data_IF_748025693960
#
_entry.id   IF_748025693960
#
_cell.length_a   1.000
_cell.length_b   1.000
_cell.length_c   1.000
_cell.angle_alpha   90.00
_cell.angle_beta   90.00
_cell.angle_gamma   90.00
#
_symmetry.space_group_name_H-M   'P 1'
#
loop_
_entity.id
_entity.type
_entity.pdbx_description
1 polymer ?
#
# COMPACT_ATOMS: atom_id res chain seq x y z
N UNK A 1 -95.82 -3.75 48.31
CA UNK A 1 -94.89 -5.03 47.55
C UNK A 1 -95.30 -4.88 45.86
N UNK A 2 -94.09 -4.14 45.53
CA UNK A 2 -93.82 -3.76 44.00
C UNK A 2 -94.09 -4.82 42.43
N UNK A 3 -94.50 -6.03 42.91
CA UNK A 3 -95.08 -6.91 41.91
C UNK A 3 -96.15 -7.07 41.28
N UNK A 4 -97.31 -6.33 41.90
CA UNK A 4 -98.59 -6.39 41.11
C UNK A 4 -98.36 -5.35 40.39
N UNK A 5 -97.68 -3.87 40.21
CA UNK A 5 -97.72 -2.99 39.79
C UNK A 5 -96.56 -3.41 37.84
N UNK A 6 -95.93 -3.89 38.16
CA UNK A 6 -94.83 -4.47 37.46
C UNK A 6 -95.61 -5.65 36.12
N UNK A 7 -95.87 -6.32 37.04
CA UNK A 7 -97.51 -7.43 36.31
C UNK A 7 -98.31 -6.68 35.26
N UNK A 8 -98.90 -5.51 36.03
CA UNK A 8 -99.38 -4.73 35.04
C UNK A 8 -99.12 -3.53 33.68
N UNK A 9 -97.87 -3.68 34.06
CA UNK A 9 -96.94 -3.47 32.93
C UNK A 9 -96.87 -3.70 32.21
N UNK A 10 -95.78 -4.77 32.44
CA UNK A 10 -95.71 -5.89 31.38
C UNK A 10 -96.87 -6.91 30.78
N UNK A 11 -97.89 -6.66 31.10
CA UNK A 11 -99.69 -6.61 30.36
C UNK A 11 -99.77 -6.00 29.56
N UNK A 12 -99.66 -4.34 30.13
CA UNK A 12 -99.64 -3.57 29.44
C UNK A 12 -98.77 -3.14 27.70
N UNK A 13 -97.22 -3.53 28.03
CA UNK A 13 -96.62 -3.65 27.06
C UNK A 13 -97.14 -5.38 26.28
N UNK A 14 -97.66 -6.32 26.31
CA UNK A 14 -97.58 -7.47 25.97
C UNK A 14 -99.06 -7.03 25.10
N UNK A 15 -100.21 -6.13 25.69
CA UNK A 15 -100.90 -5.64 24.77
C UNK A 15 -100.54 -4.63 23.36
N UNK A 16 -99.50 -3.52 23.81
CA UNK A 16 -99.35 -3.15 22.92
C UNK A 16 -98.57 -3.94 22.01
N UNK A 17 -97.70 -4.75 22.35
CA UNK A 17 -97.36 -5.53 20.88
C UNK A 17 -98.05 -6.18 20.68
N UNK A 18 -99.05 -6.99 21.02
CA UNK A 18 -100.25 -7.54 19.98
C UNK A 18 -101.20 -6.72 19.19
N UNK A 19 -101.02 -5.18 19.58
CA UNK A 19 -101.86 -4.28 18.95
C UNK A 19 -100.73 -4.04 17.76
N UNK A 20 -99.58 -3.63 18.26
CA UNK A 20 -98.61 -3.18 16.64
C UNK A 20 -98.39 -4.64 16.08
N UNK A 21 -98.19 -5.82 16.23
CA UNK A 21 -98.66 -6.79 15.59
C UNK A 21 -99.55 -7.44 14.71
N UNK A 22 -100.84 -6.93 15.57
CA UNK A 22 -101.93 -6.94 14.60
C UNK A 22 -102.44 -5.77 13.26
N UNK A 23 -102.10 -4.80 13.82
CA UNK A 23 -101.93 -3.52 12.64
C UNK A 23 -100.52 -3.73 11.66
N UNK A 24 -99.58 -4.46 11.83
CA UNK A 24 -98.22 -5.10 11.15
C UNK A 24 -99.01 -5.73 9.80
N UNK A 25 -99.36 -6.68 10.39
CA UNK A 25 -100.33 -7.70 9.92
C UNK A 25 -101.03 -7.11 9.13
N UNK A 26 -101.71 -6.52 9.40
CA UNK A 26 -103.06 -5.90 8.49
C UNK A 26 -103.19 -4.78 7.59
N UNK A 27 -101.54 -4.35 7.65
CA UNK A 27 -101.09 -3.80 6.61
C UNK A 27 -100.08 -4.40 5.82
N UNK A 28 -99.60 -5.51 6.18
CA UNK A 28 -98.85 -6.28 4.94
C UNK A 28 -100.06 -7.05 4.62
N UNK A 29 -101.25 -7.50 5.03
CA UNK A 29 -102.01 -8.19 4.60
C UNK A 29 -102.73 -6.80 3.43
N UNK A 30 -103.37 -5.72 3.47
CA UNK A 30 -103.62 -4.86 2.77
C UNK A 30 -102.74 -4.76 1.46
N UNK A 31 -101.11 -4.49 2.24
CA UNK A 31 -100.06 -4.51 1.21
C UNK A 31 -100.00 -5.75 -0.35
N UNK A 32 -100.24 -6.95 0.12
CA UNK A 32 -100.43 -8.27 0.22
C UNK A 32 -101.65 -8.74 -1.12
N UNK A 33 -102.77 -7.85 -0.21
CA UNK A 33 -104.28 -7.76 -1.35
C UNK A 33 -103.94 -6.72 -2.40
N UNK A 34 -103.05 -5.50 -2.75
CA UNK A 34 -102.85 -4.78 -2.90
C UNK A 34 -102.04 -5.07 -4.27
N UNK A 35 -101.13 -5.88 -3.80
CA UNK A 35 -99.98 -6.41 -4.57
C UNK A 35 -100.80 -7.67 -5.30
N UNK A 36 -101.92 -8.47 -5.04
CA UNK A 36 -102.68 -9.11 -5.71
C UNK A 36 -103.40 -8.90 -6.36
N UNK A 37 -104.21 -7.53 -6.32
CA UNK A 37 -105.06 -6.74 -7.30
C UNK A 37 -104.42 -6.35 -8.39
N UNK A 38 -102.99 -5.66 -8.20
CA UNK A 38 -101.96 -5.41 -9.37
C UNK A 38 -101.71 -6.74 -9.99
N UNK A 39 -101.25 -7.60 -9.23
CA UNK A 39 -100.76 -9.00 -10.08
C UNK A 39 -102.24 -9.63 -11.45
N UNK A 40 -103.48 -9.00 -10.50
CA UNK A 40 -104.20 -9.48 -11.56
C UNK A 40 -104.47 -8.81 -12.84
N UNK A 41 -104.16 -7.43 -13.01
CA UNK A 41 -103.90 -6.62 -13.83
C UNK A 41 -103.03 -7.02 -14.85
N UNK A 42 -103.70 -7.37 -16.54
CA UNK A 42 -103.01 -7.17 -17.93
C UNK A 42 -101.47 -7.09 -17.87
N UNK A 43 -101.73 -5.45 -17.93
CA UNK A 43 -100.61 -4.58 -17.68
C UNK A 43 -99.43 -4.88 -16.88
N UNK A 44 -99.48 -5.28 -15.48
CA UNK A 44 -98.89 -5.24 -14.61
C UNK A 44 -97.90 -6.23 -15.00
N UNK A 45 -98.75 -7.67 -15.01
CA UNK A 45 -98.05 -8.74 -16.16
C UNK A 45 -97.31 -8.77 -16.85
N UNK A 46 -97.49 -7.78 -17.55
CA UNK A 46 -96.91 -7.53 -19.12
C UNK A 46 -95.54 -6.87 -18.24
N UNK A 47 -95.52 -5.74 -17.81
CA UNK A 47 -94.64 -4.76 -17.52
C UNK A 47 -93.54 -5.79 -16.44
N UNK A 48 -94.22 -6.91 -15.70
CA UNK A 48 -93.30 -7.68 -14.83
C UNK A 48 -92.21 -8.46 -15.62
N UNK A 49 -93.20 -9.45 -16.85
CA UNK A 49 -92.60 -10.23 -17.57
C UNK A 49 -91.66 -9.47 -18.54
N UNK A 50 -91.58 -8.01 -19.24
CA UNK A 50 -91.10 -7.37 -19.37
C UNK A 50 -89.77 -6.52 -18.58
N UNK A 51 -90.25 -6.29 -17.52
CA UNK A 51 -88.91 -6.38 -16.35
C UNK A 51 -88.06 -7.69 -16.41
N UNK A 52 -88.38 -8.89 -16.03
CA UNK A 52 -87.71 -10.14 -16.27
C UNK A 52 -86.86 -10.03 -17.51
N UNK A 53 -87.28 -9.90 -18.47
CA UNK A 53 -86.97 -10.17 -19.69
C UNK A 53 -85.46 -9.48 -19.97
N UNK A 54 -85.34 -7.89 -19.31
CA UNK A 54 -84.59 -6.82 -19.28
C UNK A 54 -83.51 -7.31 -18.22
N UNK A 55 -83.51 -7.75 -16.84
CA UNK A 55 -82.96 -8.40 -15.96
C UNK A 55 -82.13 -9.11 -15.97
N UNK A 56 -82.58 -10.37 -17.48
CA UNK A 56 -82.05 -11.55 -17.65
C UNK A 56 -81.31 -11.45 -19.03
N UNK A 57 -82.00 -10.41 -19.47
CA UNK A 57 -80.72 -10.09 -20.34
C UNK A 57 -78.92 -8.91 -20.37
N UNK A 58 -79.55 -8.34 -19.37
CA UNK A 58 -78.46 -7.59 -18.66
C UNK A 58 -77.51 -7.89 -18.18
N UNK A 59 -77.70 -9.45 -16.88
CA UNK A 59 -77.18 -10.49 -16.08
C UNK A 59 -76.34 -11.60 -17.31
N UNK A 60 -76.98 -11.54 -18.24
CA UNK A 60 -76.34 -12.28 -20.00
C UNK A 60 -75.71 -11.46 -20.26
N UNK A 61 -76.05 -9.97 -20.40
CA UNK A 61 -74.52 -9.30 -20.78
C UNK A 61 -73.69 -8.91 -20.16
N UNK A 62 -73.75 -8.60 -18.79
CA UNK A 62 -72.36 -8.65 -17.60
C UNK A 62 -71.56 -9.89 -17.65
N UNK A 63 -72.65 -11.14 -17.71
CA UNK A 63 -71.40 -12.53 -18.22
C UNK A 63 -70.62 -12.68 -19.00
N UNK A 64 -70.95 -12.04 -20.35
CA UNK A 64 -70.18 -11.87 -21.68
C UNK A 64 -69.68 -10.70 -21.43
N UNK A 65 -69.33 -10.05 -20.70
CA UNK A 65 -68.62 -8.63 -20.16
C UNK A 65 -67.26 -9.55 -19.30
N UNK A 66 -67.80 -9.97 -18.11
CA UNK A 66 -67.03 -10.66 -17.28
C UNK A 66 -66.23 -11.97 -17.90
N UNK A 67 -66.72 -12.45 -18.87
CA UNK A 67 -66.04 -13.76 -19.88
C UNK A 67 -64.99 -13.01 -20.68
N UNK A 68 -65.24 -12.08 -21.56
CA UNK A 68 -64.45 -11.12 -21.87
C UNK A 68 -63.09 -10.64 -21.50
N UNK A 69 -63.13 -10.18 -20.40
CA UNK A 69 -62.75 -9.14 -19.50
C UNK A 69 -61.55 -10.54 -18.75
N UNK A 70 -62.17 -11.72 -18.19
CA UNK A 70 -61.57 -13.02 -17.30
C UNK A 70 -60.29 -13.17 -18.79
N UNK A 71 -60.88 -13.58 -19.99
CA UNK A 71 -60.20 -13.70 -21.01
C UNK A 71 -59.19 -12.95 -21.44
N UNK A 72 -59.28 -11.80 -21.39
CA UNK A 72 -58.49 -10.68 -21.55
C UNK A 72 -57.25 -10.80 -20.45
N UNK A 73 -57.56 -11.05 -19.40
CA UNK A 73 -56.91 -10.70 -18.13
C UNK A 73 -56.09 -12.48 -18.27
N UNK A 74 -56.60 -13.40 -18.29
CA UNK A 74 -55.78 -14.69 -18.61
C UNK A 74 -54.26 -14.54 -19.75
N UNK A 75 -54.77 -13.94 -20.88
CA UNK A 75 -54.23 -13.65 -21.90
C UNK A 75 -52.51 -12.86 -21.45
N UNK A 76 -52.86 -11.76 -20.75
CA UNK A 76 -51.83 -10.61 -20.07
C UNK A 76 -51.25 -11.56 -18.96
N UNK A 77 -51.77 -12.38 -18.32
CA UNK A 77 -50.80 -12.88 -17.04
C UNK A 77 -50.28 -13.93 -18.19
N UNK A 78 -50.67 -14.69 -19.11
CA UNK A 78 -49.62 -15.93 -19.76
C UNK A 78 -48.71 -15.15 -20.38
N UNK A 79 -48.70 -14.05 -21.10
CA UNK A 79 -47.58 -13.34 -21.44
C UNK A 79 -46.76 -12.58 -20.29
N UNK A 80 -47.26 -12.48 -19.31
CA UNK A 80 -46.34 -11.46 -18.35
C UNK A 80 -45.79 -13.07 -17.56
N UNK A 81 -46.24 -14.00 -16.92
CA UNK A 81 -45.42 -15.48 -17.05
C UNK A 81 -44.64 -15.67 -17.71
N UNK A 82 -44.55 -15.91 -19.04
CA UNK A 82 -43.63 -15.98 -20.21
C UNK A 82 -42.35 -14.94 -20.29
N UNK A 83 -42.73 -13.57 -19.49
CA UNK A 83 -41.93 -12.48 -19.93
C UNK A 83 -40.69 -13.00 -18.89
N UNK A 84 -41.54 -13.24 -17.63
CA UNK A 84 -41.17 -13.06 -16.42
C UNK A 84 -40.50 -14.07 -16.30
N UNK A 85 -40.15 -15.67 -17.19
CA UNK A 85 -39.51 -16.92 -17.24
C UNK A 85 -38.05 -16.34 -18.12
N UNK A 86 -38.35 -16.17 -19.08
CA UNK A 86 -37.43 -15.11 -19.75
C UNK A 86 -36.04 -14.58 -19.71
N UNK A 87 -36.52 -13.62 -18.50
CA UNK A 87 -35.93 -12.06 -17.68
C UNK A 87 -35.39 -13.39 -16.55
N UNK A 88 -35.88 -14.33 -15.62
CA UNK A 88 -35.18 -15.34 -14.74
C UNK A 88 -33.97 -15.61 -14.91
N UNK A 89 -34.17 -16.88 -16.64
CA UNK A 89 -33.05 -17.28 -17.20
C UNK A 89 -32.10 -16.06 -17.80
N UNK A 90 -32.43 -15.13 -18.56
CA UNK A 90 -31.10 -14.47 -18.84
C UNK A 90 -30.19 -13.74 -17.37
N UNK A 91 -31.25 -13.25 -16.46
CA UNK A 91 -30.46 -13.02 -15.02
C UNK A 91 -29.68 -14.00 -14.46
N UNK A 92 -30.26 -15.16 -14.59
CA UNK A 92 -29.19 -16.46 -14.09
C UNK A 92 -27.89 -16.51 -15.47
N UNK A 93 -28.10 -16.67 -16.52
CA UNK A 93 -27.12 -15.96 -17.30
C UNK A 93 -25.86 -15.13 -16.74
N UNK A 94 -26.59 -13.82 -16.84
CA UNK A 94 -25.52 -12.90 -16.69
C UNK A 94 -25.34 -13.20 -15.19
N UNK A 95 -25.45 -13.68 -14.24
CA UNK A 95 -24.85 -14.20 -13.06
C UNK A 95 -23.89 -14.63 -13.06
N UNK A 96 -23.83 -15.94 -13.99
CA UNK A 96 -22.79 -17.17 -14.25
C UNK A 96 -21.82 -16.70 -14.89
N UNK A 97 -21.89 -15.71 -16.02
CA UNK A 97 -20.81 -14.61 -16.68
C UNK A 97 -20.24 -13.99 -15.91
N UNK A 98 -21.04 -12.86 -14.56
CA UNK A 98 -20.12 -12.16 -13.52
C UNK A 98 -19.17 -12.93 -12.86
N UNK A 99 -19.85 -14.52 -12.26
CA UNK A 99 -19.28 -14.99 -11.51
C UNK A 99 -18.08 -15.85 -12.10
N UNK A 100 -18.28 -16.23 -13.34
CA UNK A 100 -16.74 -16.61 -14.06
C UNK A 100 -15.84 -15.78 -14.39
N UNK A 101 -15.86 -14.54 -14.74
CA UNK A 101 -15.20 -13.24 -14.63
C UNK A 101 -14.67 -12.88 -13.25
N UNK A 102 -15.25 -12.98 -12.24
CA UNK A 102 -14.71 -12.46 -11.11
C UNK A 102 -14.23 -13.76 -10.73
N UNK A 103 -14.35 -15.21 -10.68
CA UNK A 103 -13.07 -16.36 -10.31
C UNK A 103 -11.67 -16.00 -11.30
N UNK A 104 -11.99 -15.65 -12.84
CA UNK A 104 -10.94 -15.67 -13.39
C UNK A 104 -9.61 -14.25 -12.92
N UNK A 105 -10.65 -13.38 -12.59
CA UNK A 105 -9.83 -12.33 -11.88
C UNK A 105 -8.89 -12.38 -10.28
N UNK A 106 -10.01 -13.34 -9.78
CA UNK A 106 -9.38 -13.75 -8.19
C UNK A 106 -8.23 -14.76 -8.65
N UNK A 107 -8.71 -15.60 -9.40
CA UNK A 107 -7.07 -16.41 -9.67
C UNK A 107 -6.10 -15.52 -10.48
N UNK A 108 -6.06 -14.57 -11.26
CA UNK A 108 -4.95 -13.72 -11.81
C UNK A 108 -4.62 -12.68 -10.52
N UNK A 109 -4.81 -12.41 -9.77
CA UNK A 109 -4.46 -11.57 -8.76
C UNK A 109 -4.07 -12.92 -7.47
N UNK A 110 -4.18 -14.35 -7.03
CA UNK A 110 -4.13 -14.69 -6.39
C UNK A 110 -2.21 -15.50 -6.90
N UNK A 111 -2.19 -15.21 -8.32
CA UNK A 111 -1.48 -15.86 -9.32
C UNK A 111 -0.03 -14.67 -8.96
N UNK A 112 -0.43 -13.62 -9.63
CA UNK A 112 0.64 -12.31 -9.38
C UNK A 112 0.75 -12.08 -7.76
N UNK A 113 0.09 -12.33 -6.49
CA UNK A 113 0.35 -12.48 -5.15
C UNK A 113 1.45 -13.40 -5.21
N UNK A 114 1.59 -14.40 -5.69
CA UNK A 114 2.02 -15.84 -5.18
C UNK A 114 3.65 -15.44 -6.03
N UNK A 115 3.80 -15.20 -7.49
CA UNK A 115 4.74 -14.38 -7.87
C UNK A 115 5.52 -13.40 -7.09
N UNK A 116 4.70 -12.34 -6.54
CA UNK A 116 5.36 -11.45 -5.63
C UNK A 116 6.25 -11.88 -4.07
N UNK A 117 5.40 -12.72 -3.61
CA UNK A 117 5.71 -13.46 -2.03
C UNK A 117 7.10 -14.31 -2.72
N UNK A 118 7.09 -14.89 -3.48
CA UNK A 118 8.38 -15.66 -4.19
C UNK A 118 9.46 -14.82 -4.18
N UNK A 119 9.30 -13.75 -4.63
CA UNK A 119 10.58 -12.50 -5.35
C UNK A 119 10.87 -12.04 -3.76
N UNK A 120 10.02 -11.82 -3.04
CA UNK A 120 10.45 -11.01 -1.67
C UNK A 120 11.19 -12.06 -0.51
N UNK A 121 10.67 -13.52 -0.71
CA UNK A 121 11.25 -14.41 0.13
C UNK A 121 12.78 -14.75 -0.85
N UNK A 122 12.41 -14.82 -2.10
CA UNK A 122 14.26 -15.08 -2.63
C UNK A 122 14.74 -13.37 -2.23
N UNK A 123 14.57 -12.54 -2.29
CA UNK A 123 15.02 -10.97 -2.09
C UNK A 123 16.27 -11.40 -0.30
N UNK A 124 15.13 -11.54 0.72
CA UNK A 124 14.62 -11.81 2.01
C UNK A 124 15.90 -12.69 2.27
N UNK A 125 16.08 -14.09 1.23
CA UNK A 125 16.98 -14.66 1.97
C UNK A 125 18.45 -14.77 1.05
N UNK A 126 18.30 -13.97 0.22
CA UNK A 126 19.62 -13.04 -0.44
C UNK A 126 20.21 -12.37 0.83
N UNK A 127 19.23 -11.01 0.96
CA UNK A 127 19.64 -10.44 2.30
C UNK A 127 20.04 -11.06 3.99
N UNK A 128 19.67 -12.07 3.89
CA UNK A 128 19.72 -13.00 5.34
C UNK A 128 21.21 -13.22 5.01
N UNK A 129 21.54 -14.17 3.63
CA UNK A 129 22.94 -14.87 3.32
C UNK A 129 23.91 -13.34 3.51
N UNK A 130 23.58 -12.46 2.83
CA UNK A 130 24.60 -11.24 3.23
C UNK A 130 24.52 -10.81 4.24
N UNK A 131 24.07 -11.08 5.42
CA UNK A 131 23.87 -9.97 6.69
C UNK A 131 24.92 -11.59 7.52
N UNK A 132 24.28 -12.74 7.41
CA UNK A 132 25.22 -13.96 7.85
C UNK A 132 27.05 -13.84 7.87
N UNK A 133 27.29 -13.42 6.18
CA UNK A 133 28.38 -13.37 5.71
C UNK A 133 29.12 -12.25 6.30
N UNK A 134 28.53 -11.42 6.74
CA UNK A 134 29.07 -10.19 7.09
C UNK A 134 29.19 -10.27 8.43
N UNK A 135 28.36 -10.79 9.69
CA UNK A 135 28.60 -11.22 10.86
C UNK A 135 29.71 -12.26 10.79
N UNK A 136 29.78 -13.27 10.37
CA UNK A 136 30.66 -14.08 10.16
C UNK A 136 31.92 -13.64 10.10
N UNK A 137 32.46 -12.03 9.34
CA UNK A 137 33.73 -11.56 9.06
C UNK A 137 33.84 -10.43 10.10
N UNK A 138 32.45 -9.97 10.79
CA UNK A 138 32.91 -8.99 12.03
C UNK A 138 33.13 -10.18 12.97
N UNK A 139 33.24 -11.38 13.71
CA UNK A 139 33.49 -12.10 13.95
C UNK A 139 34.92 -12.59 13.97
N UNK A 140 35.19 -12.81 13.10
CA UNK A 140 36.96 -13.24 12.44
C UNK A 140 37.60 -11.72 12.43
N UNK A 141 37.66 -10.43 12.55
CA UNK A 141 38.11 -9.24 12.68
C UNK A 141 38.25 -9.57 14.18
N UNK A 142 36.92 -9.63 15.12
CA UNK A 142 37.18 -9.46 16.59
C UNK A 142 38.00 -10.08 16.72
N UNK A 143 37.99 -11.80 17.04
CA UNK A 143 39.33 -13.17 16.80
C UNK A 143 40.35 -12.58 16.41
N UNK A 144 40.78 -11.55 15.16
CA UNK A 144 42.17 -11.52 15.27
C UNK A 144 42.74 -10.18 15.78
N UNK A 145 41.71 -8.97 16.16
CA UNK A 145 42.10 -7.98 17.05
C UNK A 145 42.36 -8.62 18.61
N UNK A 146 41.50 -9.52 19.26
CA UNK A 146 41.66 -9.42 20.60
C UNK A 146 42.62 -10.82 20.77
N UNK A 147 43.01 -11.71 19.70
CA UNK A 147 44.07 -12.80 20.09
C UNK A 147 45.15 -12.56 19.95
N UNK A 148 46.26 -11.65 20.30
CA UNK A 148 47.90 -11.32 20.00
C UNK A 148 48.79 -12.55 19.54
N UNK A 149 48.39 -13.70 19.57
CA UNK A 149 48.87 -15.32 19.57
C UNK A 149 48.82 -15.41 17.80
N UNK A 150 47.39 -14.97 16.91
CA UNK A 150 47.54 -15.38 15.94
C UNK A 150 48.37 -14.31 14.62
N UNK A 151 49.19 -14.89 14.28
CA UNK A 151 50.45 -13.96 13.67
C UNK A 151 49.63 -13.24 12.17
N UNK A 152 48.71 -14.34 11.46
CA UNK A 152 48.08 -14.50 9.99
C UNK A 152 47.04 -13.74 10.75
N UNK A 153 46.65 -12.84 9.90
CA UNK A 153 45.17 -12.57 9.18
C UNK A 153 44.33 -13.85 8.85
N UNK A 154 42.88 -14.60 9.42
CA UNK A 154 41.99 -14.63 8.50
C UNK A 154 41.73 -14.85 7.45
N UNK A 155 41.33 -15.72 6.74
CA UNK A 155 41.26 -15.83 5.22
C UNK A 155 40.01 -15.32 4.77
N UNK A 156 38.65 -15.21 5.58
CA UNK A 156 37.89 -14.03 5.32
C UNK A 156 38.71 -12.67 5.15
N UNK A 157 39.62 -11.88 6.10
CA UNK A 157 39.89 -10.41 5.81
C UNK A 157 41.22 -10.51 4.71
N UNK A 158 41.09 -11.68 4.11
CA UNK A 158 42.38 -11.91 3.01
C UNK A 158 41.59 -11.35 1.60
N UNK A 159 40.11 -11.29 1.49
CA UNK A 159 39.34 -11.08 0.61
C UNK A 159 39.56 -10.18 -0.05
N UNK A 160 39.49 -9.81 -1.18
CA UNK A 160 39.49 -8.79 -1.96
C UNK A 160 38.14 -8.70 -2.95
N UNK A 161 37.29 -7.35 -2.16
CA UNK A 161 36.63 -6.50 -3.20
C UNK A 161 36.17 -6.36 -4.75
N UNK A 162 35.75 -7.05 -5.51
CA UNK A 162 36.04 -6.38 -6.80
C UNK A 162 34.65 -5.94 -7.56
N UNK A 163 34.30 -4.52 -7.80
CA UNK A 163 33.14 -3.97 -8.92
C UNK A 163 33.19 -4.60 -9.79
N UNK A 164 33.59 -5.40 -10.54
CA UNK A 164 33.46 -6.00 -11.98
C UNK A 164 34.89 -6.51 -12.18
N UNK A 165 34.30 -7.89 -12.06
CA UNK A 165 35.27 -9.27 -12.00
C UNK A 165 36.06 -9.22 -13.26
N UNK A 166 35.09 -8.98 -14.27
CA UNK A 166 35.43 -10.13 -15.61
C UNK A 166 35.80 -8.75 -16.22
N UNK A 167 35.99 -7.29 -15.92
CA UNK A 167 36.75 -6.39 -16.16
C UNK A 167 38.09 -5.93 -16.16
N UNK A 168 38.67 -5.28 -17.33
CA UNK A 168 40.20 -5.11 -16.57
C UNK A 168 40.12 -4.06 -15.21
N UNK A 169 41.21 -3.52 -14.89
CA UNK A 169 41.36 -3.13 -13.72
C UNK A 169 41.59 -1.63 -14.14
N UNK A 170 40.61 -0.78 -13.42
CA UNK A 170 40.62 0.67 -13.77
C UNK A 170 41.75 1.36 -13.12
N UNK A 171 43.10 2.00 -14.25
CA UNK A 171 43.93 2.90 -13.93
C UNK A 171 44.02 3.65 -13.00
N UNK A 172 43.05 4.19 -12.67
CA UNK A 172 42.68 5.52 -12.07
C UNK A 172 42.90 5.16 -10.99
N UNK A 173 42.00 3.93 -10.33
CA UNK A 173 41.41 3.48 -8.91
C UNK A 173 42.58 2.63 -8.68
N UNK A 174 43.54 2.00 -9.26
CA UNK A 174 44.41 0.76 -9.06
C UNK A 174 45.79 1.98 -8.74
N UNK A 175 46.00 3.48 -9.21
CA UNK A 175 46.88 4.12 -9.16
C UNK A 175 46.60 4.53 -7.83
N UNK A 176 45.32 5.59 -7.66
CA UNK A 176 45.50 6.57 -6.43
C UNK A 176 44.22 5.63 -5.28
N UNK A 177 43.81 4.72 -5.56
CA UNK A 177 41.89 4.26 -4.58
C UNK A 177 41.47 5.09 -4.65
N UNK A 178 41.33 6.27 -5.85
CA UNK A 178 40.27 7.60 -6.10
C UNK A 178 39.64 7.14 -7.94
N UNK A 179 38.70 6.92 -7.66
CA UNK A 179 37.54 7.28 -9.41
C UNK A 179 36.59 8.16 -9.34
N UNK A 180 36.80 9.28 -10.22
CA UNK A 180 35.79 9.83 -10.48
C UNK A 180 34.13 9.30 -10.82
N UNK A 181 34.26 8.21 -11.01
CA UNK A 181 33.27 7.55 -11.61
C UNK A 181 32.73 6.24 -10.36
N UNK A 182 33.11 6.36 -9.28
CA UNK A 182 32.54 5.64 -7.76
C UNK A 182 32.57 4.21 -8.54
N UNK A 183 31.31 4.17 -7.99
CA UNK A 183 30.95 2.34 -8.07
C UNK A 183 30.50 2.24 -9.44
N UNK A 184 30.21 3.33 -10.10
CA UNK A 184 29.15 3.63 -11.46
C UNK A 184 30.57 3.35 -12.65
N UNK A 185 32.01 3.10 -12.32
CA UNK A 185 33.09 3.00 -13.06
C UNK A 185 32.90 1.73 -13.83
N UNK A 186 32.99 1.41 -15.08
CA UNK A 186 32.88 -0.24 -16.34
C UNK A 186 33.86 -0.36 -15.47
N UNK A 187 34.63 -0.57 -15.25
CA UNK A 187 36.19 -0.65 -15.07
C UNK A 187 36.24 -0.84 -13.50
N UNK A 188 36.90 -2.56 -13.05
CA UNK A 188 37.13 -3.29 -11.87
C UNK A 188 37.99 -2.52 -10.85
N UNK A 189 37.11 -1.96 -9.90
CA UNK A 189 38.14 -1.28 -8.32
C UNK A 189 37.90 -2.58 -7.68
N UNK A 190 39.47 -2.79 -7.40
CA UNK A 190 40.00 -4.13 -6.33
C UNK A 190 39.78 -2.84 -5.14
N UNK A 191 39.06 -3.59 -4.26
CA UNK A 191 39.48 -2.93 -2.46
C UNK A 191 40.03 -4.42 -1.40
N UNK A 192 40.80 -4.07 -0.78
CA UNK A 192 40.83 -4.78 0.06
C UNK A 192 40.53 -4.77 1.36
N UNK A 193 40.05 -6.30 1.89
CA UNK A 193 39.31 -5.64 3.32
C UNK A 193 40.74 -6.08 4.20
N UNK A 194 41.43 -5.81 4.13
CA UNK A 194 42.59 -5.40 5.23
C UNK A 194 43.77 -5.38 4.04
N UNK A 195 44.75 -3.91 4.71
CA UNK A 195 45.27 -3.38 4.29
C UNK A 195 46.54 -2.70 5.53
N UNK A 196 48.12 -2.33 5.27
CA UNK A 196 48.37 -1.66 6.36
C UNK A 196 47.95 -0.13 5.96
N UNK A 197 47.60 0.63 4.70
CA UNK A 197 46.90 1.74 4.30
C UNK A 197 45.54 2.26 4.64
N UNK A 198 44.88 2.98 5.32
CA UNK A 198 43.87 3.60 5.77
C UNK A 198 43.49 4.85 4.49
N UNK A 199 42.19 4.50 3.60
CA UNK A 199 41.81 6.02 2.82
C UNK A 199 40.51 6.30 3.74
N UNK A 200 40.47 7.60 4.35
CA UNK A 200 39.54 8.19 5.19
C UNK A 200 38.88 9.64 4.03
N UNK A 201 38.52 9.29 3.39
CA UNK A 201 37.56 10.09 2.55
C UNK A 201 36.98 11.23 2.94
N UNK A 202 37.79 12.66 2.59
CA UNK A 202 36.96 13.71 3.14
C UNK A 202 36.99 14.17 4.33
N UNK A 203 38.34 13.37 4.83
CA UNK A 203 38.53 13.77 6.07
C UNK A 203 38.72 15.18 6.73
N UNK A 204 40.13 15.94 5.61
CA UNK A 204 39.95 17.27 5.72
C UNK A 204 39.09 17.86 5.24
N UNK A 205 38.77 19.08 5.46
CA UNK A 205 37.50 19.52 4.96
C UNK A 205 37.65 21.03 4.87
N UNK A 206 37.93 22.25 3.99
CA UNK A 206 38.44 23.29 3.77
C UNK A 206 37.38 24.15 3.00
N UNK A 207 37.49 24.99 3.00
CA UNK A 207 36.28 26.06 1.92
C UNK A 207 37.41 26.33 0.40
N UNK A 208 38.80 26.12 0.84
CA UNK A 208 39.37 26.50 -0.21
C UNK A 208 39.90 25.46 -1.08
N UNK A 209 39.27 23.73 -0.93
CA UNK A 209 39.48 22.98 -1.36
C UNK A 209 38.02 22.45 -1.65
N UNK A 210 37.43 22.92 -2.10
CA UNK A 210 35.68 23.56 -2.47
C UNK A 210 35.63 24.15 -3.67
N UNK A 211 35.64 23.65 -4.63
CA UNK A 211 35.04 24.19 -6.18
C UNK A 211 33.85 24.70 -5.54
N UNK A 212 34.18 25.88 -5.72
CA UNK A 212 32.80 27.10 -5.63
C UNK A 212 32.19 27.74 -6.67
N UNK A 213 31.22 26.70 -7.25
CA UNK A 213 30.53 27.39 -8.42
C UNK A 213 29.95 28.55 -7.92
N UNK A 214 30.31 29.76 -8.71
CA UNK A 214 29.50 31.21 -8.41
C UNK A 214 28.41 30.88 -8.71
N UNK A 215 26.99 31.38 -7.53
CA UNK A 215 26.12 31.70 -8.30
C UNK A 215 26.05 32.67 -8.79
N UNK A 216 25.28 32.76 -10.02
CA UNK A 216 25.50 33.94 -11.32
C UNK A 216 24.57 35.61 -10.78
N UNK A 217 23.79 34.95 -9.80
CA UNK A 217 23.34 36.11 -9.22
C UNK A 217 23.55 36.77 -7.83
N UNK A 218 24.28 35.98 -6.93
CA UNK A 218 24.65 36.75 -5.59
C UNK A 218 26.70 36.39 -5.85
N UNK A 219 27.14 36.75 -7.13
CA UNK A 219 28.97 37.15 -6.86
C UNK A 219 29.01 38.53 -6.85
N UNK A 220 28.58 39.00 -5.71
CA UNK A 220 29.43 40.03 -4.52
C UNK A 220 30.92 40.29 -4.80
N UNK A 221 31.73 40.92 -5.31
CA UNK A 221 33.18 41.56 -5.58
C UNK A 221 34.02 40.93 -4.32
N UNK A 222 32.73 40.87 -2.67
CA UNK A 222 33.57 40.85 -1.49
C UNK A 222 33.97 39.43 -1.48
N UNK A 223 33.84 38.58 -2.20
CA UNK A 223 33.50 36.92 -1.49
C UNK A 223 34.94 36.46 -2.02
N UNK A 224 35.27 36.80 -2.48
CA UNK A 224 37.11 36.81 -2.71
C UNK A 224 38.05 36.67 -2.11
N UNK A 225 37.62 37.51 -0.58
CA UNK A 225 38.84 38.27 0.49
C UNK A 225 38.85 37.47 1.36
N UNK A 226 38.51 36.38 1.95
CA UNK A 226 38.37 35.51 3.11
C UNK A 226 38.93 34.41 3.47
N UNK A 227 39.90 34.10 3.00
CA UNK A 227 40.46 32.89 3.26
C UNK A 227 41.94 32.82 2.30
N UNK A 228 42.87 33.13 2.97
CA UNK A 228 44.33 32.67 2.64
C UNK A 228 44.74 31.45 2.26
N UNK A 229 45.83 31.21 1.81
CA UNK A 229 47.03 29.86 1.52
C UNK A 229 47.41 29.89 3.35
N UNK A 230 47.60 30.70 3.96
CA UNK A 230 47.91 30.86 5.82
C UNK A 230 47.10 30.81 6.30
N UNK A 231 45.65 30.87 6.20
CA UNK A 231 44.61 30.16 6.44
C UNK A 231 43.88 29.15 6.28
N UNK A 232 44.27 28.38 5.56
CA UNK A 232 44.12 27.12 5.26
C UNK A 232 45.63 26.19 5.63
N UNK A 233 46.56 26.15 5.77
CA UNK A 233 47.70 26.20 6.62
C UNK A 233 47.52 26.07 7.90
N UNK A 234 46.83 27.42 8.49
CA UNK A 234 46.37 26.83 9.82
C UNK A 234 45.69 25.80 10.49
N UNK A 235 44.70 25.77 9.80
CA UNK A 235 42.97 25.07 9.94
C UNK A 235 43.65 23.76 9.53
N UNK A 236 44.64 23.50 8.74
CA UNK A 236 45.35 21.88 8.23
C UNK A 236 45.91 21.69 9.50
N UNK A 237 47.09 22.45 9.79
CA UNK A 237 48.00 22.15 11.25
C UNK A 237 46.95 21.70 12.61
N UNK A 238 46.06 22.94 12.31
CA UNK A 238 44.93 22.44 13.93
C UNK A 238 44.40 20.72 13.68
N UNK A 239 43.68 20.87 12.05
CA UNK A 239 43.45 19.41 11.85
C UNK A 239 44.41 18.19 11.70
N UNK A 240 45.41 18.48 11.57
CA UNK A 240 46.62 17.35 11.82
C UNK A 240 46.81 17.25 13.26
N UNK A 241 47.12 18.04 14.16
CA UNK A 241 47.47 17.62 15.53
C UNK A 241 46.15 16.84 15.94
N UNK A 242 44.89 17.22 15.98
CA UNK A 242 44.05 16.60 16.38
C UNK A 242 43.84 14.98 15.82
N UNK A 243 43.88 15.08 14.80
CA UNK A 243 43.64 13.47 13.75
C UNK A 243 44.81 12.74 14.26
N UNK A 244 46.15 13.25 14.25
CA UNK A 244 47.28 12.22 14.26
C UNK A 244 47.06 11.94 15.88
N UNK A 245 46.47 12.68 17.08
CA UNK A 245 46.36 12.10 18.06
C UNK A 245 45.33 11.39 18.60
N UNK A 246 44.27 11.53 18.02
CA UNK A 246 43.56 9.99 17.77
C UNK A 246 44.17 9.21 17.12
N UNK A 247 45.17 9.19 15.92
CA UNK A 247 45.02 8.05 15.19
C UNK A 247 46.17 7.04 15.72
N UNK A 248 46.85 7.92 16.54
CA UNK A 248 47.91 7.20 17.13
C UNK A 248 47.95 6.57 18.47
N UNK A 249 46.76 6.92 18.91
CA UNK A 249 46.01 5.57 19.67
C UNK A 249 45.69 3.76 19.27
N UNK A 250 45.23 4.49 17.74
CA UNK A 250 45.22 2.84 17.57
C UNK A 250 46.98 2.06 16.99
N UNK A 251 47.71 2.54 16.91
CA UNK A 251 49.20 2.53 16.50
C UNK A 251 50.37 2.86 16.03
N UNK A 252 51.02 2.65 16.07
CA UNK A 252 52.45 3.95 15.21
C UNK A 252 52.39 4.04 13.53
N UNK A 253 51.70 5.17 13.63
CA UNK A 253 51.91 5.90 11.93
C UNK A 253 53.01 5.76 11.25
N UNK A 254 53.13 5.03 10.04
CA UNK A 254 54.44 5.22 9.23
C UNK A 254 54.15 6.87 8.20
N UNK A 255 53.24 7.04 7.90
CA UNK A 255 52.55 7.92 6.88
C UNK A 255 51.42 8.46 7.27
N UNK A 256 51.54 9.81 6.76
CA UNK A 256 50.34 10.40 7.09
C UNK A 256 50.30 11.67 5.62
N UNK A 257 49.70 10.92 4.90
CA UNK A 257 49.16 12.53 3.50
C UNK A 257 47.61 12.96 3.47
N UNK A 258 47.76 14.04 3.50
CA UNK A 258 46.13 14.31 2.91
C UNK A 258 46.30 15.04 1.12
N UNK A 259 45.18 14.86 0.68
CA UNK A 259 45.31 15.30 -0.57
C UNK A 259 44.93 16.52 -0.65
N UNK A 260 45.38 17.39 -1.42
CA UNK A 260 45.20 18.83 -1.54
C UNK A 260 44.32 19.41 -2.83
N UNK A 261 43.91 17.92 -3.66
CA UNK A 261 43.37 18.49 -4.55
C UNK A 261 41.54 18.89 -4.63
N UNK A 262 41.18 20.10 -5.64
CA UNK A 262 39.59 20.57 -5.76
C UNK A 262 38.48 19.63 -6.02
N UNK A 263 39.03 18.44 -6.77
CA UNK A 263 37.97 17.97 -7.56
C UNK A 263 37.57 16.65 -6.24
N UNK A 264 35.97 16.48 -6.40
CA UNK A 264 35.69 15.93 -5.29
C UNK A 264 35.70 14.61 -5.27
N UNK A 265 36.41 13.50 -5.84
CA UNK A 265 36.61 12.03 -5.91
C UNK A 265 38.09 11.96 -5.23
N UNK A 266 38.68 13.84 -5.00
CA UNK A 266 40.30 13.34 -4.82
C UNK A 266 40.32 14.72 -3.29
N UNK A 267 39.71 15.15 -3.03
CA UNK A 267 39.53 16.70 -1.89
C UNK A 267 39.28 16.01 -0.76
N UNK A 268 40.56 16.54 -0.02
CA UNK A 268 40.40 16.28 1.44
C UNK A 268 40.71 15.06 2.15
N UNK A 269 40.80 13.77 0.69
CA UNK A 269 41.11 12.25 1.56
C UNK A 269 42.43 12.38 2.21
N UNK A 270 42.61 11.77 3.06
CA UNK A 270 43.80 11.29 3.85
C UNK A 270 44.21 10.11 3.45
N UNK A 271 45.11 9.56 3.83
CA UNK A 271 46.07 7.90 3.75
C UNK A 271 46.73 8.06 4.74
N UNK A 272 46.22 6.91 5.87
CA UNK A 272 47.40 7.40 7.05
C UNK A 272 47.49 5.56 6.75
N UNK A 273 48.77 5.58 6.86
CA UNK A 273 49.78 3.93 7.08
C UNK A 273 50.53 3.50 8.33
N UNK A 274 49.86 2.66 8.88
CA UNK A 274 50.36 2.01 10.01
C UNK A 274 51.15 0.96 9.94
N UNK A 275 52.46 0.92 10.79
CA UNK A 275 53.35 -0.50 10.51
C UNK A 275 53.23 -1.51 10.46
N UNK A 276 51.80 -2.27 11.42
CA UNK A 276 51.31 -3.39 10.90
C UNK A 276 49.63 -3.35 10.72
N UNK A 277 49.58 -4.27 9.79
CA UNK A 277 48.04 -4.23 9.49
C UNK A 277 46.70 -4.81 10.52
N UNK A 278 47.14 -5.76 11.63
CA UNK A 278 46.24 -5.30 12.84
C UNK A 278 46.13 -3.46 13.12
N UNK A 279 46.60 -2.76 13.14
CA UNK A 279 46.89 -1.44 13.64
C UNK A 279 46.41 -0.76 12.49
N UNK A 280 46.47 -0.63 11.42
CA UNK A 280 45.18 -0.33 10.61
C UNK A 280 43.62 -0.85 10.77
N UNK A 281 43.47 -2.05 11.21
CA UNK A 281 42.14 -2.37 11.10
C UNK A 281 41.45 -2.35 12.74
N UNK A 282 42.19 -2.12 13.82
CA UNK A 282 41.78 -1.67 14.88
C UNK A 282 41.58 -0.19 14.54
N UNK A 283 42.00 1.10 14.00
CA UNK A 283 41.65 1.84 13.74
C UNK A 283 40.64 2.40 12.47
N UNK A 284 40.53 1.11 11.39
CA UNK A 284 39.21 1.16 10.66
C UNK A 284 38.22 0.85 11.58
N UNK A 285 37.99 -0.15 12.46
CA UNK A 285 36.76 -0.72 13.26
C UNK A 285 36.12 0.79 14.02
N UNK A 286 37.23 1.10 14.63
CA UNK A 286 36.80 2.16 15.68
C UNK A 286 36.44 3.53 14.79
N UNK A 287 36.88 3.85 13.79
CA UNK A 287 36.80 4.57 13.00
C UNK A 287 35.47 4.80 12.32
N UNK A 288 35.34 3.53 11.77
CA UNK A 288 34.24 3.64 10.48
C UNK A 288 33.17 4.21 11.00
N UNK A 289 32.31 4.97 10.78
CA UNK A 289 30.87 5.63 11.11
C UNK A 289 30.97 6.39 11.98
N UNK A 290 32.39 6.83 13.27
CA UNK A 290 32.35 7.75 13.84
C UNK A 290 32.36 9.39 12.91
N UNK A 291 31.97 10.60 13.73
CA UNK A 291 31.77 11.39 13.50
C UNK A 291 32.80 12.68 13.99
N UNK A 292 33.44 13.47 12.92
CA UNK A 292 34.45 14.26 12.78
C UNK A 292 34.00 15.73 12.22
N UNK A 293 34.00 16.44 12.62
CA UNK A 293 33.20 18.30 12.44
C UNK A 293 32.07 18.27 11.48
N UNK A 294 31.66 17.43 12.01
CA UNK A 294 29.42 16.36 11.91
C UNK A 294 29.43 16.16 10.49
N UNK A 295 30.47 15.19 10.34
CA UNK A 295 30.29 14.78 9.15
C UNK A 295 30.98 13.02 9.78
N UNK A 296 30.25 12.20 9.02
CA UNK A 296 30.41 10.96 9.55
C UNK A 296 31.67 10.51 8.59
N UNK A 297 32.60 9.82 8.96
CA UNK A 297 33.92 9.29 8.37
C UNK A 297 33.62 8.14 7.69
N UNK A 298 34.00 7.83 6.80
CA UNK A 298 34.10 6.76 5.18
C UNK A 298 35.78 6.31 5.11
N UNK A 299 35.58 5.39 6.30
CA UNK A 299 37.17 4.62 6.02
C UNK A 299 37.16 3.07 5.24
N UNK A 300 38.17 3.32 4.35
CA UNK A 300 38.66 2.30 3.97
C UNK A 300 39.91 1.67 3.38
N UNK A 301 39.95 0.53 3.34
CA UNK A 301 41.81 -0.09 3.11
C UNK A 301 42.40 0.06 1.73
N UNK A 302 43.29 0.55 1.69
CA UNK A 302 44.04 1.45 0.18
C UNK A 302 44.68 0.05 0.06
N UNK A 303 44.91 -0.34 -1.52
CA UNK A 303 46.29 -1.04 -1.80
C UNK A 303 47.20 -0.60 -2.68
N UNK A 304 47.30 0.73 -2.36
CA UNK A 304 48.58 1.41 -2.83
C UNK A 304 49.51 0.58 -2.50
N UNK A 305 50.27 0.50 -3.95
CA UNK A 305 51.81 -0.39 -3.68
C UNK A 305 52.43 0.33 -3.63
N UNK A 306 53.01 1.73 -4.03
CA UNK A 306 53.95 2.51 -3.61
C UNK A 306 53.07 4.09 -3.74
N UNK A 307 53.71 4.86 -2.55
CA UNK A 307 53.25 6.38 -2.87
C UNK A 307 54.05 7.23 -3.79
N UNK A 308 55.32 6.94 -4.81
CA UNK A 308 55.81 7.24 -6.11
C UNK A 308 54.63 7.16 -7.23
N UNK A 309 54.19 6.21 -7.30
CA UNK A 309 52.81 6.47 -8.52
C UNK A 309 51.23 7.46 -8.15
N UNK A 310 51.49 7.27 -6.63
CA UNK A 310 50.06 7.84 -6.63
C UNK A 310 50.36 9.50 -6.34
N UNK A 311 51.56 10.09 -6.35
CA UNK A 311 51.49 11.44 -6.71
C UNK A 311 51.47 12.46 -7.80
N UNK A 312 50.92 13.15 -8.10
CA UNK A 312 51.08 13.68 -9.04
C UNK A 312 52.74 14.49 -9.24
N UNK A 313 52.89 14.61 -10.87
CA UNK A 313 54.38 14.82 -11.19
C UNK A 313 55.57 14.08 -10.90
N UNK A 314 55.41 13.07 -10.13
CA UNK A 314 56.84 11.71 -10.26
C UNK A 314 57.21 11.02 -11.50
#
# INVERSE_FOLDING_TARGET
MPQKRARRKLTKKQQRKRRRQKHAKERDKREEEAEHLRLLQPEYQKWLQEQQEMQEFQRLADEREHQVAEDSWLRREATAQQQFRIDEAKKRQEQEEVERLQQQQAKERAEREEILRRQREEETRKAAKAAAEFDAMMESMDEYLSNPRMEKPPSQLLRVMETHPEERACEFFSRTNCCRYGHACTFNHRRPMLARILLIRHFFNHSMLQERRPHKEYASAEEHLELTEQDLRHDYDEFFNDAVEELRKFGTIVNFRTVRNTVEHLRGHVFVEYTNERSALRAFTNLQGRYYASKKLNVEFSNLKTWRGAVCGT
#
